data_IF_134386797170
#
_entry.id   IF_134386797170
#
_cell.length_a   1.000
_cell.length_b   1.000
_cell.length_c   1.000
_cell.angle_alpha   90.00
_cell.angle_beta   90.00
_cell.angle_gamma   90.00
#
_symmetry.space_group_name_H-M   'P 1'
#
loop_
_entity.id
_entity.type
_entity.pdbx_description
1 polymer ?
#
# COMPACT_ATOMS: atom_id res chain seq x y z
N UNK A 1 -13.91 14.36 -30.77
CA UNK A 1 -14.70 13.34 -30.27
C UNK A 1 -15.30 13.07 -31.72
N UNK A 2 -16.00 12.17 -31.98
CA UNK A 2 -16.33 12.01 -33.87
C UNK A 2 -17.51 13.10 -33.70
N UNK A 3 -17.72 13.81 -35.07
CA UNK A 3 -19.31 14.57 -35.20
C UNK A 3 -20.67 13.71 -35.08
N UNK A 4 -20.43 12.49 -35.32
CA UNK A 4 -21.93 11.62 -35.42
C UNK A 4 -22.02 11.16 -33.51
N UNK A 5 -21.31 11.86 -32.50
CA UNK A 5 -21.29 11.17 -31.62
C UNK A 5 -22.31 12.19 -30.78
N UNK A 6 -21.78 13.31 -31.46
CA UNK A 6 -22.20 15.02 -30.42
C UNK A 6 -23.85 14.87 -31.12
N UNK A 7 -23.97 14.68 -32.61
CA UNK A 7 -25.10 14.69 -33.04
C UNK A 7 -26.25 13.92 -32.40
N UNK A 8 -26.04 12.51 -32.07
CA UNK A 8 -26.57 11.93 -31.13
C UNK A 8 -26.65 12.35 -30.11
N UNK A 9 -25.64 12.88 -29.17
CA UNK A 9 -25.94 12.97 -27.85
C UNK A 9 -26.81 13.92 -27.38
N UNK A 10 -26.36 15.78 -28.15
CA UNK A 10 -26.55 16.80 -27.73
C UNK A 10 -28.26 17.08 -27.72
N UNK A 11 -28.86 16.76 -28.74
CA UNK A 11 -30.57 16.12 -28.46
C UNK A 11 -30.99 15.78 -27.32
N UNK A 12 -30.28 15.02 -26.48
CA UNK A 12 -30.93 14.22 -25.26
C UNK A 12 -30.35 14.77 -24.29
N UNK A 13 -29.40 15.46 -24.41
CA UNK A 13 -28.43 16.05 -23.45
C UNK A 13 -29.28 17.73 -22.87
N UNK A 14 -29.43 18.57 -23.92
CA UNK A 14 -30.17 19.61 -23.98
C UNK A 14 -31.58 19.17 -23.68
N UNK A 15 -32.36 18.00 -23.48
CA UNK A 15 -33.36 18.04 -22.85
C UNK A 15 -33.16 18.11 -21.12
N UNK A 16 -32.26 17.29 -21.23
CA UNK A 16 -32.53 17.62 -19.55
C UNK A 16 -31.71 18.95 -18.94
N UNK A 17 -31.37 19.94 -20.12
CA UNK A 17 -30.69 20.89 -18.89
C UNK A 17 -31.82 21.14 -17.67
N UNK A 18 -30.45 21.82 -16.94
CA UNK A 18 -31.03 22.01 -15.74
C UNK A 18 -30.09 23.56 -14.77
N UNK A 19 -30.71 24.27 -14.29
CA UNK A 19 -30.29 25.47 -13.86
C UNK A 19 -29.62 25.39 -12.07
N UNK A 20 -29.97 23.78 -11.47
CA UNK A 20 -29.30 24.07 -10.41
C UNK A 20 -28.80 22.33 -10.00
N UNK A 21 -27.52 22.83 -9.81
CA UNK A 21 -26.37 21.48 -10.11
C UNK A 21 -26.61 20.31 -9.32
N UNK A 22 -26.80 19.03 -9.92
CA UNK A 22 -26.86 17.57 -9.34
C UNK A 22 -26.02 17.16 -8.35
N UNK A 23 -24.43 17.62 -8.48
CA UNK A 23 -23.77 17.32 -7.29
C UNK A 23 -24.13 17.96 -5.96
N UNK A 24 -23.36 16.89 -5.03
CA UNK A 24 -24.00 16.97 -3.66
C UNK A 24 -22.30 16.70 -2.66
N UNK A 25 -22.09 17.41 -1.66
CA UNK A 25 -21.00 17.06 -1.43
C UNK A 25 -19.77 17.99 -1.02
N UNK A 26 -18.52 17.95 -0.67
CA UNK A 26 -17.68 19.19 -0.68
C UNK A 26 -16.65 19.31 -1.81
N UNK A 27 -17.11 17.99 -2.19
CA UNK A 27 -16.24 18.09 -3.87
C UNK A 27 -17.21 18.85 -5.09
N UNK A 28 -18.38 18.98 -5.03
CA UNK A 28 -19.06 19.77 -5.96
C UNK A 28 -18.82 20.57 -6.89
N UNK A 29 -18.29 20.50 -7.95
CA UNK A 29 -17.79 21.95 -9.00
C UNK A 29 -18.84 22.63 -8.70
N UNK A 30 -17.87 23.77 -8.77
CA UNK A 30 -18.57 25.47 -8.83
C UNK A 30 -19.78 25.36 -10.14
N UNK A 31 -20.29 26.45 -9.90
CA UNK A 31 -21.53 26.95 -11.55
C UNK A 31 -19.95 27.87 -12.06
N UNK A 32 -19.53 27.34 -13.18
CA UNK A 32 -19.27 28.39 -14.00
C UNK A 32 -19.46 28.30 -15.50
N UNK A 33 -19.50 29.49 -16.11
CA UNK A 33 -20.11 29.85 -17.80
C UNK A 33 -20.02 28.87 -18.15
N UNK A 34 -19.06 28.05 -18.77
CA UNK A 34 -18.66 26.64 -19.53
C UNK A 34 -19.15 25.51 -19.06
N UNK A 35 -20.20 25.32 -18.06
CA UNK A 35 -20.65 24.06 -17.71
C UNK A 35 -22.42 24.05 -17.20
N UNK A 36 -22.73 22.87 -17.85
CA UNK A 36 -23.94 23.39 -18.05
C UNK A 36 -24.71 21.85 -17.15
N UNK A 37 -25.41 21.94 -16.62
CA UNK A 37 -26.18 21.26 -15.76
C UNK A 37 -27.17 20.24 -16.26
N UNK A 38 -27.07 19.43 -15.87
CA UNK A 38 -28.20 17.85 -16.75
C UNK A 38 -29.14 17.50 -15.46
N UNK A 39 -29.79 16.81 -15.68
CA UNK A 39 -30.37 16.08 -14.31
C UNK A 39 -29.71 15.08 -14.49
N UNK A 40 -29.71 13.87 -13.46
CA UNK A 40 -28.87 12.58 -13.66
C UNK A 40 -30.08 11.22 -14.13
N UNK A 41 -30.00 11.29 -15.02
CA UNK A 41 -31.33 10.56 -15.86
C UNK A 41 -30.68 9.63 -16.96
N UNK A 42 -29.44 10.22 -17.29
CA UNK A 42 -28.78 9.35 -18.08
C UNK A 42 -27.77 8.11 -18.24
N UNK A 43 -27.08 7.22 -18.43
CA UNK A 43 -26.44 6.57 -17.75
C UNK A 43 -25.09 6.29 -18.61
N UNK A 44 -23.71 6.73 -18.59
CA UNK A 44 -23.18 6.16 -19.36
C UNK A 44 -21.53 5.62 -18.64
N UNK A 45 -21.11 4.98 -19.56
CA UNK A 45 -20.13 4.07 -19.60
C UNK A 45 -19.15 5.07 -20.11
N UNK A 46 -17.93 5.57 -18.81
CA UNK A 46 -16.83 5.83 -18.24
C UNK A 46 -15.53 5.00 -18.07
N UNK A 47 -14.71 5.35 -18.58
CA UNK A 47 -13.56 4.90 -18.80
C UNK A 47 -12.47 6.02 -17.84
N UNK A 48 -12.02 5.53 -16.90
CA UNK A 48 -11.10 6.34 -15.96
C UNK A 48 -9.86 5.92 -15.17
N UNK A 49 -8.74 6.71 -14.51
CA UNK A 49 -7.69 6.61 -14.53
C UNK A 49 -7.85 6.37 -12.31
N UNK A 50 -8.49 7.04 -12.14
CA UNK A 50 -9.24 6.74 -10.65
C UNK A 50 -9.90 8.04 -9.86
N UNK A 51 -10.35 7.57 -8.75
CA UNK A 51 -11.19 9.21 -7.86
C UNK A 51 -10.23 9.95 -7.22
N UNK A 52 -10.55 11.07 -6.86
CA UNK A 52 -10.12 12.18 -6.12
C UNK A 52 -10.59 11.92 -4.80
N UNK A 53 -9.94 12.51 -3.60
CA UNK A 53 -10.78 12.46 -2.32
C UNK A 53 -11.59 13.24 -2.23
N UNK A 54 -12.14 14.00 -2.97
CA UNK A 54 -13.62 14.68 -3.18
C UNK A 54 -14.57 13.92 -4.08
N UNK A 55 -14.53 12.54 -4.80
CA UNK A 55 -15.34 11.94 -5.16
C UNK A 55 -15.49 12.17 -6.93
N UNK A 56 -14.32 12.96 -6.96
CA UNK A 56 -14.25 13.47 -8.73
C UNK A 56 -13.51 12.22 -9.76
N UNK A 57 -14.04 12.25 -10.71
CA UNK A 57 -13.08 10.95 -11.38
C UNK A 57 -11.62 11.88 -12.34
N UNK A 58 -11.23 11.19 -12.33
CA UNK A 58 -9.37 11.53 -12.46
C UNK A 58 -9.23 10.93 -14.39
N UNK A 59 -8.96 11.62 -15.11
CA UNK A 59 -8.56 11.65 -16.88
C UNK A 59 -9.84 10.47 -17.28
N UNK A 60 -11.65 10.96 -17.10
CA UNK A 60 -12.65 10.27 -17.83
C UNK A 60 -12.22 10.50 -19.34
N UNK A 61 -12.97 9.16 -19.85
CA UNK A 61 -13.57 8.93 -21.08
C UNK A 61 -14.32 8.69 -21.56
N UNK A 62 -15.52 8.87 -22.26
CA UNK A 62 -16.47 8.85 -22.58
C UNK A 62 -17.00 7.66 -23.83
N UNK A 63 -17.23 6.49 -23.32
CA UNK A 63 -17.34 5.54 -24.29
C UNK A 63 -18.59 5.25 -24.98
N UNK A 64 -19.84 5.36 -24.47
CA UNK A 64 -21.03 5.16 -24.94
C UNK A 64 -21.78 5.41 -24.13
N UNK A 65 -23.24 5.56 -23.59
CA UNK A 65 -24.64 5.52 -23.07
C UNK A 65 -25.21 4.14 -22.86
N UNK A 66 -25.81 3.85 -21.61
CA UNK A 66 -25.56 2.44 -21.19
C UNK A 66 -27.73 2.93 -21.10
N UNK A 67 -28.32 1.57 -21.36
CA UNK A 67 -29.93 2.09 -21.60
C UNK A 67 -30.23 0.72 -21.27
N UNK A 68 -29.34 0.16 -20.51
CA UNK A 68 -29.68 -1.67 -20.20
C UNK A 68 -29.76 -1.70 -18.48
N UNK A 69 -29.29 0.18 -17.76
CA UNK A 69 -29.46 -0.07 -16.17
C UNK A 69 -29.79 1.29 -15.85
N UNK A 70 -30.76 1.63 -14.97
CA UNK A 70 -31.57 2.77 -14.52
C UNK A 70 -30.47 3.17 -13.57
N UNK A 71 -30.40 4.72 -14.17
CA UNK A 71 -29.90 5.69 -13.20
C UNK A 71 -29.10 5.24 -11.53
N UNK A 72 -30.54 5.28 -10.77
CA UNK A 72 -30.34 5.26 -9.60
C UNK A 72 -30.14 3.61 -9.12
N UNK A 73 -29.12 2.82 -10.06
CA UNK A 73 -28.53 1.53 -9.87
C UNK A 73 -27.18 1.75 -10.06
N UNK A 74 -26.41 2.96 -10.66
CA UNK A 74 -25.15 3.33 -10.80
C UNK A 74 -24.84 3.69 -9.23
N UNK A 75 -24.04 2.79 -8.72
CA UNK A 75 -23.28 3.27 -7.35
C UNK A 75 -21.78 3.24 -7.43
N UNK A 76 -21.35 4.19 -7.23
CA UNK A 76 -19.72 4.26 -6.54
C UNK A 76 -19.18 2.91 -5.94
N UNK A 77 -18.28 1.81 -6.48
CA UNK A 77 -17.81 0.71 -5.85
C UNK A 77 -16.85 1.18 -4.54
N UNK A 78 -17.99 0.60 -3.31
CA UNK A 78 -16.80 0.75 -2.12
C UNK A 78 -16.27 -0.47 -1.93
N UNK A 79 -14.45 -0.01 -1.46
CA UNK A 79 -14.17 -1.36 -1.40
C UNK A 79 -15.01 -2.18 -0.25
N UNK A 80 -15.21 -3.25 -0.62
CA UNK A 80 -15.73 -4.27 0.68
C UNK A 80 -15.33 -3.40 2.84
N UNK A 81 -15.86 -3.87 3.37
CA UNK A 81 -15.32 -3.33 4.64
C UNK A 81 -14.29 -4.89 5.07
N UNK A 82 -12.89 -4.77 4.61
CA UNK A 82 -12.27 -6.29 4.68
C UNK A 82 -12.88 -6.82 5.90
N UNK A 83 -13.11 -8.13 6.35
CA UNK A 83 -13.89 -8.97 7.32
C UNK A 83 -12.73 -8.98 8.50
N UNK A 84 -13.11 -8.31 9.62
CA UNK A 84 -12.17 -8.58 10.52
C UNK A 84 -12.20 -9.87 10.70
N UNK A 85 -10.58 -10.30 10.41
CA UNK A 85 -9.71 -11.54 11.07
C UNK A 85 -9.25 -10.90 12.06
N UNK A 86 -10.01 -12.08 13.44
CA UNK A 86 -9.69 -11.67 14.48
C UNK A 86 -8.03 -11.75 14.60
N UNK A 87 -7.59 -10.39 14.55
CA UNK A 87 -6.14 -10.90 14.70
C UNK A 87 -6.09 -11.15 15.98
N UNK A 88 -4.59 -11.96 16.27
CA UNK A 88 -4.34 -12.29 17.70
C UNK A 88 -4.31 -11.19 18.58
N UNK A 89 -4.75 -11.14 19.54
CA UNK A 89 -4.47 -10.36 20.52
C UNK A 89 -2.99 -10.29 21.12
N UNK A 90 -2.12 -9.85 20.73
CA UNK A 90 -0.71 -9.97 21.59
C UNK A 90 -0.38 -10.13 23.11
N UNK A 91 0.04 -11.24 22.90
CA UNK A 91 0.11 -12.10 24.62
C UNK A 91 0.78 -10.90 25.13
N UNK A 92 -0.42 -10.66 26.47
CA UNK A 92 0.26 -9.96 27.35
C UNK A 92 1.56 -9.78 27.90
N UNK A 93 1.85 -8.61 28.16
CA UNK A 93 3.40 -8.09 28.21
C UNK A 93 4.92 -8.82 28.56
N UNK A 94 5.51 -9.70 28.09
CA UNK A 94 6.82 -10.40 28.78
C UNK A 94 7.18 -9.84 29.56
N UNK A 95 7.45 -9.67 30.61
CA UNK A 95 8.03 -9.64 31.95
C UNK A 95 9.37 -8.52 31.55
N UNK A 96 9.88 -7.52 31.91
CA UNK A 96 10.32 -6.39 32.24
C UNK A 96 12.21 -7.35 32.20
N UNK A 97 12.75 -7.24 31.09
CA UNK A 97 13.50 -8.25 30.78
C UNK A 97 14.91 -7.90 31.71
N UNK A 98 15.76 -8.89 31.95
CA UNK A 98 16.94 -8.35 32.87
C UNK A 98 17.56 -7.58 32.48
N UNK A 99 18.17 -6.34 32.75
CA UNK A 99 19.08 -5.89 32.28
C UNK A 99 20.74 -6.58 31.73
N UNK A 100 20.89 -6.80 30.98
CA UNK A 100 21.84 -7.35 30.33
C UNK A 100 23.42 -6.47 30.64
N UNK A 101 24.30 -7.28 30.83
CA UNK A 101 25.79 -6.37 30.86
C UNK A 101 26.02 -6.46 29.49
N UNK A 102 26.65 -4.80 29.43
CA UNK A 102 27.37 -3.78 28.14
C UNK A 102 28.15 -5.28 27.73
N UNK A 103 27.67 -5.68 26.28
CA UNK A 103 28.43 -6.32 25.26
C UNK A 103 27.65 -7.92 24.80
N UNK A 104 26.94 -8.30 26.24
CA UNK A 104 26.26 -9.19 26.24
C UNK A 104 25.88 -9.62 25.11
N UNK A 105 25.78 -10.59 24.02
CA UNK A 105 25.06 -11.42 23.31
C UNK A 105 23.83 -11.94 22.98
N UNK A 106 22.71 -11.82 22.34
CA UNK A 106 21.87 -13.04 22.56
C UNK A 106 21.87 -13.85 21.54
N UNK A 107 21.37 -15.07 21.86
CA UNK A 107 21.00 -16.02 21.01
C UNK A 107 19.77 -16.03 20.29
N UNK A 108 19.20 -16.45 19.03
CA UNK A 108 18.07 -16.56 18.48
C UNK A 108 18.26 -17.39 17.54
N UNK A 109 17.42 -18.56 17.75
CA UNK A 109 16.83 -19.94 16.77
C UNK A 109 19.06 -20.84 16.66
N UNK A 110 19.78 -20.49 17.19
CA UNK A 110 21.34 -20.64 17.42
C UNK A 110 21.71 -19.84 16.49
N UNK A 111 21.53 -18.31 16.04
CA UNK A 111 21.99 -17.08 15.43
C UNK A 111 22.50 -15.88 16.79
N UNK A 112 23.90 -15.79 16.91
CA UNK A 112 23.93 -14.98 17.84
C UNK A 112 23.77 -13.43 17.28
N UNK A 113 22.89 -12.53 18.06
CA UNK A 113 22.84 -11.22 18.04
C UNK A 113 23.56 -10.59 18.69
N UNK A 114 24.64 -9.68 18.24
CA UNK A 114 25.09 -8.78 18.76
C UNK A 114 24.10 -7.16 18.60
N UNK A 115 24.91 -6.60 20.04
CA UNK A 115 24.07 -5.41 20.97
C UNK A 115 22.25 -5.86 20.59
N UNK A 116 22.35 -6.65 21.81
CA UNK A 116 20.50 -6.91 21.26
C UNK A 116 19.78 -6.09 21.95
N UNK A 117 20.25 -4.80 22.67
CA UNK A 117 19.34 -4.11 23.25
C UNK A 117 19.31 -2.93 22.21
N UNK A 118 20.04 -2.77 21.10
CA UNK A 118 20.21 -1.81 20.20
C UNK A 118 18.85 -0.99 20.10
N UNK A 119 18.28 0.05 19.82
CA UNK A 119 16.38 0.06 19.31
C UNK A 119 16.78 0.38 18.24
N UNK A 120 16.28 -0.12 17.24
CA UNK A 120 15.90 -0.07 15.89
C UNK A 120 14.49 0.92 15.45
N UNK A 121 13.69 0.64 16.54
CA UNK A 121 12.68 1.69 16.30
C UNK A 121 12.19 2.69 17.50
N UNK A 122 12.14 3.47 17.79
CA UNK A 122 12.39 4.27 18.68
C UNK A 122 10.61 4.06 19.48
N UNK A 123 10.08 4.18 18.73
CA UNK A 123 8.79 4.34 18.99
C UNK A 123 7.44 3.39 17.70
N UNK A 124 6.90 2.21 18.01
CA UNK A 124 5.93 1.41 17.78
C UNK A 124 4.34 1.67 17.42
N UNK A 125 4.51 3.13 18.25
CA UNK A 125 2.92 3.82 18.34
C UNK A 125 2.84 3.50 19.70
N UNK A 126 3.26 2.54 20.70
CA UNK A 126 3.16 2.92 21.65
C UNK A 126 4.17 3.30 23.20
N UNK A 127 4.92 3.82 22.57
CA UNK A 127 6.06 4.57 23.25
C UNK A 127 7.31 4.38 23.76
N UNK A 128 7.36 2.90 23.02
CA UNK A 128 8.73 1.61 23.62
C UNK A 128 9.19 1.60 22.10
N UNK A 129 10.91 1.20 22.38
CA UNK A 129 11.68 1.25 21.41
C UNK A 129 11.08 -0.24 21.07
N UNK A 130 11.43 -0.60 19.95
CA UNK A 130 11.53 -2.27 18.77
C UNK A 130 13.58 -2.28 19.06
N UNK A 131 13.85 -3.28 19.71
CA UNK A 131 15.34 -3.78 19.89
C UNK A 131 15.38 -4.15 18.58
N UNK A 132 16.68 -4.36 18.24
CA UNK A 132 17.49 -6.05 17.17
C UNK A 132 17.23 -7.05 17.78
N UNK A 133 17.19 -7.59 19.19
CA UNK A 133 16.33 -8.61 19.12
C UNK A 133 15.02 -8.80 19.43
N UNK A 134 14.39 -8.17 19.66
CA UNK A 134 12.83 -8.46 19.22
C UNK A 134 12.63 -8.43 17.82
N UNK A 135 13.55 -7.85 16.90
CA UNK A 135 13.52 -8.09 15.18
C UNK A 135 13.70 -9.33 15.30
N UNK A 136 14.72 -9.91 15.67
CA UNK A 136 15.14 -11.49 15.48
C UNK A 136 14.39 -12.49 16.22
N UNK A 137 13.70 -11.79 17.19
CA UNK A 137 11.98 -12.87 17.83
C UNK A 137 11.18 -12.91 16.85
N UNK A 138 10.85 -11.91 16.34
CA UNK A 138 9.79 -11.43 15.17
C UNK A 138 9.84 -12.22 13.80
N UNK A 139 11.17 -12.57 13.47
CA UNK A 139 11.36 -13.20 12.55
C UNK A 139 11.49 -14.47 12.82
N UNK A 140 11.49 -14.90 13.86
CA UNK A 140 11.49 -16.59 14.72
C UNK A 140 10.23 -16.75 14.54
N UNK A 141 9.35 -15.70 14.88
CA UNK A 141 8.01 -16.16 14.89
C UNK A 141 7.12 -16.72 13.93
N UNK A 142 7.84 -15.50 12.91
CA UNK A 142 7.27 -15.31 11.30
C UNK A 142 7.88 -16.11 10.45
N UNK A 143 8.85 -16.41 10.54
CA UNK A 143 9.93 -17.51 9.58
C UNK A 143 9.56 -18.63 8.55
N UNK A 144 8.43 -19.65 9.28
CA UNK A 144 7.55 -19.86 8.44
C UNK A 144 6.84 -19.87 7.57
N UNK A 145 6.27 -18.81 7.61
CA UNK A 145 5.30 -18.26 6.69
C UNK A 145 6.13 -17.62 5.73
N UNK A 146 7.19 -16.51 6.02
CA UNK A 146 7.83 -15.81 5.34
C UNK A 146 8.67 -16.39 4.24
N UNK A 147 9.20 -17.60 4.96
CA UNK A 147 10.44 -18.30 3.69
C UNK A 147 9.98 -18.78 2.60
N UNK A 148 8.57 -19.48 2.39
CA UNK A 148 7.57 -19.94 1.59
C UNK A 148 7.43 -18.42 0.41
N UNK A 149 7.85 -17.00 1.20
CA UNK A 149 7.84 -16.21 -0.29
C UNK A 149 8.97 -15.88 -0.75
N UNK A 150 10.13 -16.21 0.09
CA UNK A 150 11.48 -15.66 -0.04
C UNK A 150 12.49 -16.95 -0.83
N UNK A 151 12.31 -18.38 -0.42
CA UNK A 151 12.74 -19.25 -0.95
C UNK A 151 12.89 -19.48 -2.31
N UNK A 152 14.50 -20.02 -2.74
CA UNK A 152 14.50 -19.47 -4.25
C UNK A 152 14.59 -18.10 -5.24
N UNK A 153 14.56 -16.95 -4.58
CA UNK A 153 13.81 -16.12 -4.79
C UNK A 153 15.36 -15.00 -5.10
N UNK A 154 16.02 -14.52 -5.60
CA UNK A 154 17.07 -13.38 -5.53
C UNK A 154 16.19 -11.96 -4.95
N UNK A 155 16.93 -12.13 -3.47
CA UNK A 155 16.93 -10.97 -2.82
C UNK A 155 17.41 -9.70 -2.76
N UNK A 156 16.99 -8.56 -2.24
CA UNK A 156 17.59 -7.39 -1.65
C UNK A 156 17.00 -6.67 -0.12
N UNK A 157 18.12 -6.22 0.38
CA UNK A 157 17.97 -6.24 1.60
C UNK A 157 18.37 -4.78 1.92
N UNK A 158 17.52 -3.79 2.97
CA UNK A 158 16.74 -3.04 3.16
C UNK A 158 18.23 -3.00 4.72
N UNK A 159 19.14 -2.65 5.03
CA UNK A 159 19.88 -1.84 6.03
C UNK A 159 19.26 -0.67 7.00
N UNK A 160 19.49 -1.13 8.17
CA UNK A 160 19.36 0.17 9.33
C UNK A 160 20.38 0.07 10.36
N UNK A 161 21.23 0.00 10.29
CA UNK A 161 22.37 -0.27 10.99
C UNK A 161 22.49 -0.21 12.40
N UNK A 162 21.78 1.38 12.43
CA UNK A 162 21.71 2.52 13.97
C UNK A 162 19.78 2.77 13.75
N UNK A 163 18.89 2.01 13.51
CA UNK A 163 17.74 2.23 13.59
C UNK A 163 16.94 2.64 12.20
N UNK A 164 15.70 3.01 11.98
CA UNK A 164 14.68 3.23 11.17
C UNK A 164 15.36 4.65 10.43
N UNK A 165 15.47 6.01 11.16
CA UNK A 165 15.60 7.11 11.38
C UNK A 165 17.00 7.21 11.30
N UNK A 166 17.74 6.59 11.04
CA UNK A 166 19.26 6.45 10.61
C UNK A 166 19.71 6.56 9.06
N UNK A 167 21.16 6.31 8.69
CA UNK A 167 20.86 5.93 7.32
C UNK A 167 20.33 4.54 6.90
N UNK A 168 20.28 4.44 5.66
CA UNK A 168 19.76 3.24 5.49
C UNK A 168 20.23 2.49 3.86
N UNK A 169 20.48 1.79 3.59
CA UNK A 169 21.37 1.04 2.87
C UNK A 169 21.09 -0.25 1.83
N UNK A 170 20.75 -0.21 0.65
CA UNK A 170 20.34 -1.16 -0.11
C UNK A 170 21.59 -2.04 -0.78
N UNK A 171 20.99 -3.10 -0.32
CA UNK A 171 21.77 -4.22 -0.56
C UNK A 171 21.44 -5.05 -1.43
N UNK A 172 22.57 -5.37 -2.83
CA UNK A 172 21.89 -6.48 -3.98
C UNK A 172 22.97 -7.41 -3.76
N UNK A 173 24.05 -7.47 -3.20
CA UNK A 173 25.01 -8.18 -3.35
C UNK A 173 25.32 -8.65 -1.99
N UNK A 174 26.59 -9.62 -1.94
CA UNK A 174 27.01 -10.59 -0.79
C UNK A 174 27.89 -9.34 -0.25
N UNK A 175 28.46 -9.19 1.04
CA UNK A 175 29.80 -8.52 1.02
C UNK A 175 30.43 -8.81 2.73
N UNK A 176 31.14 -8.95 3.25
CA UNK A 176 32.24 -9.20 3.63
C UNK A 176 31.37 -9.50 5.46
N UNK A 177 31.60 -10.81 5.87
CA UNK A 177 30.34 -11.32 7.11
C UNK A 177 29.12 -11.43 6.37
N UNK A 178 28.63 -11.63 5.27
CA UNK A 178 27.51 -12.48 4.68
C UNK A 178 27.44 -13.65 5.26
N UNK A 179 26.22 -14.37 6.33
CA UNK A 179 25.71 -15.93 6.26
C UNK A 179 26.48 -16.70 5.10
N UNK A 180 26.99 -17.53 5.65
CA UNK A 180 27.26 -18.69 4.18
C UNK A 180 25.98 -19.66 4.24
N UNK A 181 24.66 -19.30 5.40
CA UNK A 181 23.45 -19.83 5.14
C UNK A 181 22.78 -19.47 4.05
N UNK A 182 23.17 -18.43 3.22
CA UNK A 182 22.56 -17.67 2.31
C UNK A 182 23.71 -18.39 0.91
N UNK A 183 22.39 -18.60 -0.17
CA UNK A 183 22.88 -19.00 -1.48
C UNK A 183 23.23 -17.74 -2.52
N UNK A 184 24.42 -17.66 -2.86
CA UNK A 184 24.42 -16.71 -3.79
C UNK A 184 24.06 -16.85 -5.00
N UNK A 185 23.29 -15.98 -6.36
CA UNK A 185 22.57 -16.15 -7.15
C UNK A 185 22.95 -15.41 -8.43
N UNK A 186 23.38 -15.58 -9.58
CA UNK A 186 23.77 -15.05 -10.56
C UNK A 186 22.56 -14.29 -11.08
N UNK A 187 21.90 -13.47 -10.99
CA UNK A 187 20.85 -12.72 -12.08
C UNK A 187 21.65 -11.87 -13.20
N UNK A 188 20.64 -12.26 -14.58
CA UNK A 188 21.01 -11.03 -15.89
C UNK A 188 21.33 -10.10 -15.91
N UNK A 189 22.56 -9.71 -16.58
CA UNK A 189 22.84 -8.55 -16.27
C UNK A 189 23.42 -7.51 -15.28
N UNK A 190 24.02 -8.51 -14.31
CA UNK A 190 24.18 -8.02 -13.34
C UNK A 190 25.72 -8.34 -12.73
N UNK A 191 26.34 -7.69 -12.25
CA UNK A 191 27.80 -7.96 -12.39
C UNK A 191 28.49 -8.65 -11.10
N UNK A 192 27.50 -9.26 -9.35
CA UNK A 192 28.05 -9.34 -9.26
C UNK A 192 27.07 -10.49 -8.17
N UNK A 193 26.99 -11.63 -7.88
CA UNK A 193 25.51 -12.50 -7.65
C UNK A 193 24.55 -11.46 -6.70
N UNK A 194 23.32 -11.91 -6.48
CA UNK A 194 22.50 -11.73 -5.70
C UNK A 194 22.64 -12.36 -4.50
N UNK A 195 22.22 -12.09 -3.04
CA UNK A 195 21.20 -12.73 -2.24
C UNK A 195 20.26 -13.75 -2.35
#
# INVERSE_FOLDING_TARGET
>A
YGANKVEALLPKLRALETTKSPFTGNGAPKKEPEVTWLKPELVAEIEFAGWTADGIVRQAAFKGLREDKPAREVRAERPAKSARTDLPQPAAEVKARAVRGKGAKAEVMGVLISNPDKPLWPDANDGKPVTKEELARYYEAVGSWLIEHIKGRPCSIIRTPDGIGGEQFFQRHAMPGTSNLLELVKVFGDKKPYL
#
